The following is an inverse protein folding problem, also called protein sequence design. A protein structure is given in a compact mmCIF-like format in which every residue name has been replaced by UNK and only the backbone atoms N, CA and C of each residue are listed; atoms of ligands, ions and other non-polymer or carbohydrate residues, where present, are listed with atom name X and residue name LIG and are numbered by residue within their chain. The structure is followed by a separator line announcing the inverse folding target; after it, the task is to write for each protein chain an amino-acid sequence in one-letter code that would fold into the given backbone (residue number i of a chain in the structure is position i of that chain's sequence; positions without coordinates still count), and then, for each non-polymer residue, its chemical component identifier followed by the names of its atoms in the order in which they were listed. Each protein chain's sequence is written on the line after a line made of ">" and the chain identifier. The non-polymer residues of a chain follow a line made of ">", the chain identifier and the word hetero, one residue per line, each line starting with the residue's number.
data_IF_829444889321
#
_entry.id   IF_829444889321
#
_cell.length_a   1.000
_cell.length_b   1.000
_cell.length_c   1.000
_cell.angle_alpha   90.00
_cell.angle_beta   90.00
_cell.angle_gamma   90.00
#
_symmetry.space_group_name_H-M   'P 1'
#
loop_
_entity.id
_entity.type
_entity.pdbx_description
1 polymer ?
#
# COMPACT_ATOMS: atom_id res chain seq x y z
N UNK A 1 -0.29 35.11 -13.71
CA UNK A 1 -0.51 33.44 -14.05
C UNK A 1 -1.93 33.73 -14.30
N UNK A 2 -1.85 32.60 -15.42
CA UNK A 2 -3.25 32.49 -15.52
C UNK A 2 -4.22 31.96 -14.99
N UNK A 3 -5.44 31.62 -15.30
CA UNK A 3 -6.18 30.67 -14.51
C UNK A 3 -5.89 29.67 -14.52
N UNK A 4 -5.74 29.12 -15.67
CA UNK A 4 -5.31 27.36 -16.25
C UNK A 4 -3.59 27.24 -15.36
N UNK A 5 -3.13 27.52 -15.10
CA UNK A 5 -2.11 27.43 -14.08
C UNK A 5 -2.46 27.60 -12.56
N UNK A 6 -3.20 28.16 -12.21
CA UNK A 6 -3.79 28.05 -10.88
C UNK A 6 -4.69 26.69 -10.72
N UNK A 7 -5.46 26.42 -11.62
CA UNK A 7 -5.86 25.36 -11.32
C UNK A 7 -5.14 24.25 -11.77
N UNK A 8 -4.18 23.97 -12.27
CA UNK A 8 -3.11 22.96 -12.56
C UNK A 8 -2.49 22.69 -11.14
N UNK A 9 -1.87 23.66 -10.60
CA UNK A 9 -1.06 23.86 -9.49
C UNK A 9 -2.24 23.22 -8.24
N UNK A 10 -3.37 23.71 -8.36
CA UNK A 10 -4.32 22.89 -7.71
C UNK A 10 -4.20 21.65 -7.42
N UNK A 11 -4.78 20.81 -8.66
CA UNK A 11 -4.53 19.76 -9.36
C UNK A 11 -3.58 18.41 -8.57
N UNK A 12 -2.30 19.49 -9.05
CA UNK A 12 -1.00 18.34 -8.82
C UNK A 12 -0.89 18.57 -6.83
N UNK A 13 -1.15 19.42 -6.15
CA UNK A 13 -1.44 19.58 -4.60
C UNK A 13 -2.32 18.73 -4.22
N UNK A 14 -3.54 18.48 -4.58
CA UNK A 14 -4.59 17.33 -4.38
C UNK A 14 -3.85 15.59 -4.80
N UNK A 15 -3.37 15.71 -5.97
CA UNK A 15 -2.69 14.24 -6.26
C UNK A 15 -1.52 13.97 -5.60
N UNK A 16 -0.65 14.89 -4.84
CA UNK A 16 0.08 14.96 -3.58
C UNK A 16 -0.27 14.51 -2.86
N UNK A 17 -1.13 15.12 -2.19
CA UNK A 17 -1.74 14.59 -1.10
C UNK A 17 -2.53 13.01 -1.12
N UNK A 18 -2.87 12.62 -2.18
CA UNK A 18 -3.77 11.46 -2.62
C UNK A 18 -2.51 10.33 -2.51
N UNK A 19 -1.05 10.70 -2.86
CA UNK A 19 -0.07 10.07 -3.32
C UNK A 19 0.63 9.65 -1.60
N UNK A 20 0.41 10.96 -0.94
CA UNK A 20 0.65 10.84 0.43
C UNK A 20 0.53 9.78 0.90
N UNK A 21 -0.99 9.93 0.91
CA UNK A 21 -2.15 8.53 1.75
C UNK A 21 -1.64 7.15 0.80
N UNK A 22 -1.32 6.85 -0.08
CA UNK A 22 -0.83 5.60 -0.63
C UNK A 22 0.18 5.31 -0.10
N UNK A 23 1.12 6.36 0.14
CA UNK A 23 2.55 5.56 0.66
C UNK A 23 2.52 5.67 2.27
N UNK A 24 1.79 5.86 2.87
CA UNK A 24 1.31 5.60 4.23
C UNK A 24 0.81 4.09 4.00
N UNK A 25 -0.27 4.21 2.95
CA UNK A 25 -1.49 2.73 3.11
C UNK A 25 -0.19 1.84 2.86
N UNK A 26 1.02 2.06 2.09
CA UNK A 26 1.59 1.10 1.57
C UNK A 26 2.47 0.55 2.81
N UNK A 27 3.17 1.58 3.67
CA UNK A 27 3.87 1.64 4.96
C UNK A 27 3.07 0.62 5.75
N UNK A 28 1.63 1.27 5.99
CA UNK A 28 0.99 0.12 7.23
C UNK A 28 0.92 -1.60 6.52
N UNK A 29 0.73 -1.50 5.02
CA UNK A 29 0.41 -3.13 4.42
C UNK A 29 1.96 -3.82 4.82
N UNK A 30 3.44 -2.78 4.38
CA UNK A 30 4.68 -3.39 4.85
C UNK A 30 4.65 -4.16 5.98
N UNK A 31 4.36 -3.63 7.48
CA UNK A 31 4.55 -3.76 8.73
C UNK A 31 2.84 -4.90 9.24
N UNK A 32 1.93 -4.36 8.43
CA UNK A 32 1.25 -5.54 8.30
C UNK A 32 1.96 -7.04 7.96
N UNK A 33 2.51 -7.30 6.67
CA UNK A 33 3.07 -8.46 6.53
C UNK A 33 4.60 -8.47 6.98
N UNK A 34 5.60 -7.82 7.91
CA UNK A 34 6.23 -7.85 8.67
C UNK A 34 5.62 -8.93 10.05
N UNK A 35 4.81 -8.41 10.31
CA UNK A 35 3.88 -8.98 11.73
C UNK A 35 3.46 -10.17 11.25
N UNK A 36 2.74 -10.93 10.53
CA UNK A 36 2.26 -12.12 10.05
C UNK A 36 3.52 -12.88 9.62
N UNK A 37 4.92 -12.38 9.32
CA UNK A 37 6.07 -12.99 8.95
C UNK A 37 6.49 -13.48 10.43
N UNK A 38 6.40 -12.72 11.26
CA UNK A 38 7.06 -13.02 12.54
C UNK A 38 5.70 -13.86 13.54
N UNK A 39 5.01 -13.85 13.26
CA UNK A 39 3.70 -14.39 14.11
C UNK A 39 4.04 -16.16 13.21
N UNK A 40 3.76 -16.31 11.95
CA UNK A 40 4.86 -17.87 11.21
C UNK A 40 5.98 -18.02 11.79
N UNK A 41 6.84 -17.37 12.14
CA UNK A 41 8.02 -18.00 13.03
C UNK A 41 7.42 -18.55 14.17
N UNK A 42 7.41 -17.77 14.72
CA UNK A 42 6.62 -18.16 16.65
C UNK A 42 5.96 -19.67 16.49
N UNK A 43 4.79 -19.60 15.43
CA UNK A 43 4.31 -20.74 15.21
C UNK A 43 4.82 -22.02 14.71
N UNK A 44 5.82 -21.83 13.84
CA UNK A 44 7.10 -22.99 13.64
C UNK A 44 8.09 -23.07 15.09
N UNK A 45 8.29 -21.96 15.51
CA UNK A 45 9.31 -22.41 16.81
C UNK A 45 8.48 -23.15 18.08
N UNK A 46 6.73 -23.00 17.99
CA UNK A 46 6.11 -23.90 18.73
C UNK A 46 5.76 -25.21 18.04
N UNK A 47 5.48 -25.25 17.41
CA UNK A 47 5.59 -26.60 16.37
C UNK A 47 6.83 -27.74 16.97
N UNK A 48 7.79 -27.06 16.44
CA UNK A 48 9.80 -27.79 16.70
C UNK A 48 9.44 -27.83 18.28
N UNK A 49 8.80 -26.99 19.31
CA UNK A 49 9.25 -27.59 20.77
C UNK A 49 8.37 -28.65 20.80
N UNK A 50 7.00 -28.48 20.31
CA UNK A 50 6.49 -30.05 20.55
C UNK A 50 6.58 -31.24 20.09
N UNK A 51 7.07 -30.98 18.91
CA UNK A 51 8.09 -32.57 18.14
C UNK A 51 9.26 -33.09 18.72
N UNK A 52 10.27 -31.95 19.70
CA UNK A 52 10.94 -32.63 20.49
C UNK A 52 10.93 -33.25 21.53
N UNK A 53 10.00 -32.64 22.54
CA UNK A 53 9.34 -33.04 23.69
C UNK A 53 8.30 -34.18 23.17
N UNK A 54 7.35 -34.81 21.88
CA UNK A 54 7.25 -36.07 21.65
C UNK A 54 8.10 -37.18 21.11
N UNK A 55 9.28 -36.66 20.85
CA UNK A 55 10.67 -37.75 20.51
C UNK A 55 11.66 -38.13 22.16
N UNK A 56 11.22 -37.36 23.31
CA UNK A 56 11.87 -37.81 24.59
C UNK A 56 11.11 -39.05 25.06
N UNK A 57 10.79 -40.10 24.62
CA UNK A 57 10.31 -41.17 24.97
C UNK A 57 10.53 -42.02 26.15
N UNK A 58 12.10 -42.09 25.85
CA UNK A 58 12.47 -42.69 26.73
C UNK A 58 13.19 -42.31 28.25
N UNK A 59 12.75 -43.70 28.96
CA UNK A 59 13.30 -43.12 30.58
C UNK A 59 12.66 -41.69 31.27
N UNK A 60 11.32 -41.77 31.08
CA UNK A 60 10.46 -40.76 31.79
C UNK A 60 9.50 -41.73 33.24
N UNK A 61 9.17 -41.41 34.62
CA UNK A 61 9.33 -41.77 35.37
C UNK A 61 7.05 -41.41 35.35
N UNK A 62 6.04 -42.03 35.80
CA UNK A 62 4.76 -41.57 35.43
C UNK A 62 4.42 -40.03 35.16
N UNK A 63 4.99 -39.30 36.30
CA UNK A 63 4.72 -37.52 36.82
C UNK A 63 5.53 -37.02 36.05
N UNK A 64 6.80 -37.53 35.14
CA UNK A 64 7.21 -36.34 34.34
C UNK A 64 6.33 -36.71 32.94
N UNK A 65 6.31 -37.93 33.00
CA UNK A 65 5.20 -38.13 31.55
C UNK A 65 3.91 -37.02 31.50
N UNK A 66 3.35 -37.23 33.14
CA UNK A 66 1.71 -36.21 32.84
C UNK A 66 2.08 -35.02 32.94
N UNK A 67 3.78 -34.07 33.29
CA UNK A 67 4.49 -32.86 33.21
C UNK A 67 4.09 -32.63 31.59
N UNK A 68 4.73 -33.14 30.82
CA UNK A 68 5.31 -33.28 29.38
C UNK A 68 3.61 -33.59 28.57
N UNK A 69 2.97 -34.28 29.29
CA UNK A 69 1.68 -34.02 28.44
C UNK A 69 0.97 -32.81 29.20
N UNK A 70 0.70 -32.13 30.25
CA UNK A 70 0.24 -30.58 29.87
C UNK A 70 0.98 -29.31 29.35
N UNK A 71 2.49 -29.85 29.61
CA UNK A 71 3.09 -29.02 28.82
C UNK A 71 2.65 -28.65 27.11
N UNK A 72 2.85 -29.95 26.60
CA UNK A 72 2.16 -30.77 25.19
C UNK A 72 0.87 -29.53 25.09
N UNK A 73 -0.09 -30.07 25.76
CA UNK A 73 -1.50 -29.16 26.05
C UNK A 73 -1.21 -28.17 25.69
N UNK A 74 -0.34 -27.46 26.63
CA UNK A 74 -0.39 -25.69 26.86
C UNK A 74 0.02 -24.97 25.81
N UNK A 75 1.03 -25.48 25.18
CA UNK A 75 1.65 -25.52 23.56
C UNK A 75 0.84 -25.30 22.50
N UNK A 76 0.00 -26.44 22.48
CA UNK A 76 -1.46 -26.10 21.82
C UNK A 76 -1.76 -25.68 21.44
N UNK A 77 -2.45 -25.22 22.56
CA UNK A 77 -3.64 -23.88 23.22
C UNK A 77 -3.13 -22.49 22.36
N UNK A 78 -1.77 -22.67 22.70
CA UNK A 78 -0.87 -21.04 22.24
C UNK A 78 -0.88 -20.84 20.62
N UNK A 79 -0.39 -22.35 20.29
CA UNK A 79 -0.28 -22.75 19.02
C UNK A 79 -1.98 -21.93 18.18
N UNK A 80 -3.00 -22.74 18.75
CA UNK A 80 -4.38 -22.51 18.38
C UNK A 80 -4.47 -20.77 18.61
N UNK A 81 -4.02 -20.65 19.09
CA UNK A 81 -4.24 -18.77 19.93
C UNK A 81 -3.52 -18.21 18.49
N UNK A 82 -2.30 -18.48 18.69
CA UNK A 82 -1.90 -17.70 17.84
C UNK A 82 -2.15 -18.11 16.20
N UNK A 83 -2.54 -19.22 15.42
CA UNK A 83 -3.03 -19.40 14.51
C UNK A 83 -3.99 -18.71 14.01
N UNK A 84 -5.04 -18.38 15.21
CA UNK A 84 -6.33 -17.69 15.19
C UNK A 84 -6.12 -15.86 14.54
N UNK A 85 -4.75 -15.58 15.56
CA UNK A 85 -4.42 -13.91 15.63
C UNK A 85 -3.93 -14.12 14.47
N UNK A 86 -3.21 -14.79 13.82
CA UNK A 86 -2.56 -14.96 12.37
C UNK A 86 -3.46 -14.69 11.04
N UNK A 87 -4.98 -15.55 11.27
CA UNK A 87 -5.66 -15.56 10.13
C UNK A 87 -6.58 -13.64 11.02
N UNK A 88 -6.85 -13.08 11.62
CA UNK A 88 -7.44 -12.31 12.04
C UNK A 88 -6.47 -10.91 11.34
N UNK A 89 -4.83 -11.11 11.40
CA UNK A 89 -4.06 -9.67 10.57
C UNK A 89 -3.95 -9.91 8.87
N UNK A 90 -4.56 -11.52 8.61
CA UNK A 90 -4.53 -11.91 7.27
C UNK A 90 -5.36 -11.02 6.43
N UNK A 91 -6.98 -11.13 7.58
CA UNK A 91 -7.83 -10.29 7.01
C UNK A 91 -7.47 -8.84 6.99
N UNK A 92 -6.91 -8.31 7.98
CA UNK A 92 -6.53 -7.12 8.42
C UNK A 92 -5.55 -6.49 6.66
N UNK A 93 -5.04 -7.35 6.56
CA UNK A 93 -3.49 -7.50 5.11
C UNK A 93 -4.79 -7.30 3.67
N UNK A 94 -5.62 -7.93 3.61
CA UNK A 94 -6.36 -8.09 2.37
C UNK A 94 -7.41 -6.59 2.35
N UNK A 95 -7.88 -6.28 3.53
CA UNK A 95 -8.60 -5.00 3.56
C UNK A 95 -7.89 -4.11 3.04
N UNK A 96 -6.74 -3.76 4.13
CA UNK A 96 -5.77 -2.93 3.39
C UNK A 96 -4.87 -2.67 1.90
N UNK A 97 -4.71 -3.63 1.71
CA UNK A 97 -4.27 -4.48 0.02
C UNK A 97 -5.57 -3.81 -0.85
N UNK A 98 -6.88 -4.12 -0.47
CA UNK A 98 -7.99 -3.42 -1.12
C UNK A 98 -7.86 -1.74 -1.51
N UNK A 99 -7.55 -1.34 -0.32
CA UNK A 99 -7.96 0.15 0.04
C UNK A 99 -6.25 0.52 -0.66
N UNK A 100 -5.66 0.27 -0.89
CA UNK A 100 -4.47 0.47 -1.56
C UNK A 100 -4.56 0.13 -2.75
N UNK A 101 -5.15 -0.66 -3.76
CA UNK A 101 -5.44 -0.98 -5.02
C UNK A 101 -6.76 0.54 -5.39
N UNK A 102 -7.33 0.67 -4.73
CA UNK A 102 -8.98 1.62 -4.20
C UNK A 102 -7.92 3.50 -4.82
N UNK A 103 -6.64 3.37 -3.80
CA UNK A 103 -6.13 4.59 -3.45
C UNK A 103 -4.73 4.82 -5.14
N UNK A 104 -4.70 3.54 -5.34
CA UNK A 104 -3.44 3.58 -6.66
C UNK A 104 -4.37 4.27 -8.45
N UNK A 105 -6.39 3.58 -7.87
CA UNK A 105 -6.64 3.99 -9.20
C UNK A 105 -7.28 5.70 -9.26
N UNK A 106 -7.22 6.18 -7.84
CA UNK A 106 -7.69 7.36 -7.66
C UNK A 106 -6.07 8.08 -7.93
N UNK A 107 -5.32 7.83 -7.69
CA UNK A 107 -3.82 9.00 -7.71
C UNK A 107 -3.89 8.65 -9.63
N UNK A 108 -3.90 7.21 -9.84
CA UNK A 108 -3.84 7.42 -11.47
C UNK A 108 -5.06 7.88 -12.13
N UNK A 109 -5.97 8.19 -11.70
CA UNK A 109 -6.91 9.16 -12.22
C UNK A 109 -7.09 10.48 -12.00
N UNK A 110 -6.06 11.22 -11.33
CA UNK A 110 -5.68 12.32 -10.92
C UNK A 110 -4.18 12.82 -11.98
N UNK A 111 -3.62 11.76 -12.28
CA UNK A 111 -2.17 11.87 -13.49
C UNK A 111 -2.94 12.16 -14.54
N UNK A 112 -3.38 10.84 -15.04
CA UNK A 112 -4.35 11.55 -16.46
C UNK A 112 -5.26 12.67 -16.63
N UNK A 113 -5.79 13.14 -15.24
CA UNK A 113 -6.46 14.61 -15.35
C UNK A 113 -5.69 15.85 -15.86
N UNK A 114 -4.03 15.22 -14.77
CA UNK A 114 -3.10 16.52 -14.70
C UNK A 114 -2.93 16.57 -16.51
N UNK A 115 -2.73 15.95 -16.77
CA UNK A 115 -2.04 15.30 -18.33
C UNK A 115 -3.03 16.04 -19.40
N UNK A 116 -3.93 15.95 -19.30
CA UNK A 116 -5.21 16.45 -19.73
C UNK A 116 -5.26 17.84 -20.00
N UNK A 117 -5.29 18.54 -18.62
CA UNK A 117 -5.19 19.93 -18.58
C UNK A 117 -4.21 20.42 -18.55
N UNK A 118 -2.48 19.69 -19.10
CA UNK A 118 -1.38 20.46 -19.37
C UNK A 118 -1.93 20.74 -20.77
N UNK A 119 -2.29 19.43 -21.37
CA UNK A 119 -2.86 19.16 -22.64
C UNK A 119 -3.38 20.27 -23.63
N UNK A 120 -4.32 20.82 -22.61
CA UNK A 120 -5.22 21.92 -23.22
C UNK A 120 -5.18 22.94 -23.15
N UNK A 121 -4.02 23.14 -21.88
CA UNK A 121 -2.99 24.73 -21.14
C UNK A 121 -2.14 24.90 -22.99
N UNK A 122 -1.96 23.84 -23.07
CA UNK A 122 -0.65 24.23 -24.27
C UNK A 122 -1.42 24.64 -26.04
N UNK A 123 -2.74 23.47 -25.94
CA UNK A 123 -2.99 23.56 -27.12
C UNK A 123 -3.77 24.77 -26.92
N UNK A 124 -4.12 25.97 -25.79
CA UNK A 124 -4.74 26.99 -25.53
C UNK A 124 -3.81 27.90 -26.16
N UNK A 125 -2.45 28.28 -25.24
CA UNK A 125 -1.53 28.46 -25.89
C UNK A 125 -1.09 28.88 -27.13
N UNK A 126 -0.62 27.69 -27.79
CA UNK A 126 -0.60 27.61 -29.31
C UNK A 126 -1.36 28.48 -30.14
N UNK A 127 -2.77 27.78 -29.99
CA UNK A 127 -3.84 28.84 -30.99
C UNK A 127 -3.96 30.55 -30.54
N UNK A 128 -3.30 31.33 -28.90
CA UNK A 128 -3.10 32.79 -28.76
C UNK A 128 -1.94 32.96 -29.39
N UNK A 129 -0.39 32.12 -29.57
CA UNK A 129 0.58 32.58 -30.23
C UNK A 129 0.11 32.74 -31.80
N UNK A 130 -0.63 31.94 -32.46
CA UNK A 130 -1.12 31.91 -33.80
C UNK A 130 -1.80 32.85 -33.71
N UNK A 131 -2.81 32.86 -33.63
CA UNK A 131 -3.36 34.53 -33.83
C UNK A 131 -2.97 35.97 -33.12
N UNK A 132 -1.70 35.91 -32.56
CA UNK A 132 -0.54 36.83 -32.28
C UNK A 132 -0.32 36.92 -33.63
N UNK A 133 0.32 36.20 -33.76
CA UNK A 133 1.07 36.01 -35.39
C UNK A 133 0.45 36.25 -36.73
N UNK A 134 -0.89 35.67 -36.87
CA UNK A 134 -2.05 36.49 -37.51
C UNK A 134 -2.15 37.70 -37.83
N UNK A 135 -2.95 37.93 -36.26
CA UNK A 135 -2.65 39.76 -36.25
C UNK A 135 -1.27 40.91 -36.58
N UNK A 136 0.06 40.19 -35.83
CA UNK A 136 0.60 40.89 -36.65
C UNK A 136 1.41 41.14 -38.12
N UNK A 137 1.11 39.84 -38.89
CA UNK A 137 1.09 39.89 -40.30
C UNK A 137 0.05 40.96 -41.00
N UNK A 138 -1.23 41.01 -40.45
CA UNK A 138 -2.49 41.55 -41.07
C UNK A 138 -2.23 43.54 -40.49
N UNK A 139 -1.36 43.82 -39.60
CA UNK A 139 -1.37 45.12 -39.28
C UNK A 139 -0.48 45.73 -39.05
N UNK A 140 0.76 44.78 -39.91
CA UNK A 140 2.23 45.10 -39.98
C UNK A 140 2.68 44.78 -41.32
N UNK A 141 1.74 45.18 -42.50
CA UNK A 141 1.96 44.72 -43.65
C UNK A 141 3.22 45.65 -44.17
N UNK A 142 4.61 44.31 -44.21
CA UNK A 142 5.81 45.25 -44.69
C UNK A 142 5.63 45.66 -46.33
N UNK A 143 5.79 47.22 -45.86
CA UNK A 143 6.32 47.62 -47.41
C UNK A 143 6.76 46.56 -48.09
N UNK A 144 5.07 46.62 -49.69
CA UNK A 144 5.84 46.06 -50.94
C UNK A 144 6.13 47.38 -51.75
#
# INVERSE_FOLDING_TARGET
>A
MSGMQHKLTRIERLRSMEQNKLNSLAVELSAIELQIAEQGKQLTGLKNQMEKMSTNRDSYSVDAHQQAMLWVEHLQSQAVSLKQKIQETESKRNEIRNTVMEQKTKVRGWELYIDRLSAEAAGESERQESLIADDRHLNNPMTR
#
